data_IF_659294978652
#
_entry.id   IF_659294978652
#
_cell.length_a   1.000
_cell.length_b   1.000
_cell.length_c   1.000
_cell.angle_alpha   90.00
_cell.angle_beta   90.00
_cell.angle_gamma   90.00
#
_symmetry.space_group_name_H-M   'P 1'
#
loop_
_entity.id
_entity.type
_entity.pdbx_description
1 polymer ?
#
# COMPACT_ATOMS: atom_id res chain seq x y z
N UNK A 1 12.72 8.87 6.32
CA UNK A 1 11.95 9.66 6.36
C UNK A 1 10.57 9.95 5.09
N UNK A 2 9.73 10.31 5.41
CA UNK A 2 8.21 9.72 4.42
C UNK A 2 7.36 11.24 4.79
N UNK A 3 6.72 11.78 3.95
CA UNK A 3 5.35 12.24 3.87
C UNK A 3 4.22 11.49 4.36
N UNK A 4 4.29 10.39 3.59
CA UNK A 4 2.87 9.80 4.34
C UNK A 4 2.80 8.69 5.69
N UNK A 5 1.71 8.61 6.36
CA UNK A 5 0.91 8.45 7.65
C UNK A 5 0.50 7.05 7.49
N UNK A 6 1.07 6.04 8.43
CA UNK A 6 0.29 5.06 8.39
C UNK A 6 -0.68 5.17 9.37
N UNK A 7 -2.08 5.02 8.85
CA UNK A 7 -3.56 5.53 9.68
C UNK A 7 -3.90 3.74 9.57
N UNK A 8 -3.60 2.72 9.43
CA UNK A 8 -3.45 1.53 9.56
C UNK A 8 -3.84 0.50 8.16
N UNK A 9 -2.89 1.61 7.08
CA UNK A 9 -2.90 0.52 5.97
C UNK A 9 -2.09 -0.01 5.90
N UNK A 10 -0.30 -0.54 6.40
CA UNK A 10 0.53 -0.97 6.71
C UNK A 10 1.77 -0.26 5.63
N UNK A 11 1.38 0.84 5.57
CA UNK A 11 2.18 2.07 4.63
C UNK A 11 3.68 1.99 4.95
N UNK A 12 4.07 2.19 6.07
CA UNK A 12 5.12 2.14 6.70
C UNK A 12 5.77 0.77 6.43
N UNK A 13 5.25 -0.50 6.58
CA UNK A 13 6.18 -1.54 6.28
C UNK A 13 6.34 -1.82 5.05
N UNK A 14 5.61 -1.83 4.08
CA UNK A 14 5.37 -1.75 2.56
C UNK A 14 6.66 -0.91 2.03
N UNK A 15 6.43 0.21 2.47
CA UNK A 15 7.73 1.39 2.24
C UNK A 15 8.89 0.64 2.70
N UNK A 16 8.95 0.15 3.59
CA UNK A 16 10.13 -0.27 4.08
C UNK A 16 10.74 -1.53 3.44
N UNK A 17 9.60 -2.29 3.48
CA UNK A 17 10.01 -3.49 2.47
C UNK A 17 10.40 -2.80 0.64
N UNK A 18 10.31 -2.00 0.12
CA UNK A 18 10.56 -1.32 -0.80
C UNK A 18 12.07 -0.68 -0.63
N UNK A 19 12.08 -0.33 -0.19
CA UNK A 19 13.51 0.26 0.50
C UNK A 19 14.58 -0.89 0.65
N UNK A 20 14.07 -2.05 1.37
CA UNK A 20 15.25 -2.96 1.61
C UNK A 20 15.61 -3.82 0.36
N UNK A 21 14.82 -3.70 -0.62
CA UNK A 21 14.50 -4.45 -2.07
C UNK A 21 15.66 -3.95 -2.89
N UNK A 22 15.42 -2.05 -2.77
CA UNK A 22 16.27 -1.13 -3.80
C UNK A 22 17.53 -1.25 -3.41
N UNK A 23 17.78 -1.79 -2.35
CA UNK A 23 18.96 -1.36 -0.81
C UNK A 23 19.77 -2.50 -0.68
N UNK A 24 19.20 -4.00 -1.13
CA UNK A 24 19.81 -5.01 -1.00
C UNK A 24 19.92 -5.75 0.52
N UNK A 25 19.14 -4.78 1.41
CA UNK A 25 19.50 -5.29 2.73
C UNK A 25 18.27 -5.44 3.14
N UNK A 26 17.32 -6.23 4.81
CA UNK A 26 16.93 -6.27 5.32
C UNK A 26 15.87 -5.50 5.88
N UNK A 27 14.54 -5.94 5.36
CA UNK A 27 13.54 -4.65 6.12
C UNK A 27 13.71 -3.91 7.64
N UNK A 28 14.14 -5.30 8.51
CA UNK A 28 13.99 -4.87 9.72
C UNK A 28 15.82 -3.81 10.46
N UNK A 29 16.56 -3.48 9.26
CA UNK A 29 17.30 -2.64 8.78
C UNK A 29 17.03 -0.99 8.19
N UNK A 30 15.44 -0.69 7.98
CA UNK A 30 15.01 0.04 7.51
C UNK A 30 14.10 0.51 8.58
N UNK A 31 14.59 2.26 9.00
CA UNK A 31 13.58 2.58 10.28
C UNK A 31 12.98 3.59 9.08
N UNK A 32 11.75 3.24 9.39
CA UNK A 32 10.53 4.44 8.74
C UNK A 32 10.46 5.73 9.62
N UNK A 33 10.39 6.96 9.62
CA UNK A 33 10.12 7.92 9.73
C UNK A 33 8.96 8.42 9.60
N UNK A 34 7.97 9.07 9.72
CA UNK A 34 7.00 9.70 9.26
C UNK A 34 6.20 10.57 10.17
N UNK A 35 5.01 10.95 10.21
CA UNK A 35 3.83 11.74 11.48
C UNK A 35 4.52 12.80 11.54
N UNK A 36 5.38 13.13 11.46
CA UNK A 36 6.25 14.72 12.96
C UNK A 36 5.68 15.79 11.15
N UNK A 37 5.30 16.84 11.14
CA UNK A 37 4.90 17.75 10.44
C UNK A 37 5.94 18.59 10.58
N UNK A 38 6.56 19.01 11.71
CA UNK A 38 8.16 19.60 11.77
C UNK A 38 9.12 19.44 10.87
N UNK A 39 9.26 17.87 10.72
CA UNK A 39 10.22 17.53 9.49
C UNK A 39 10.19 16.38 8.65
N UNK A 40 8.49 15.78 8.52
CA UNK A 40 8.55 15.27 7.55
C UNK A 40 8.24 16.13 6.29
N UNK A 41 8.21 15.67 5.00
CA UNK A 41 8.44 16.34 4.01
C UNK A 41 6.76 16.71 3.72
N UNK A 42 6.13 17.29 2.48
CA UNK A 42 4.77 17.29 2.42
C UNK A 42 4.53 15.79 1.64
N UNK A 43 3.39 15.42 1.90
CA UNK A 43 2.48 14.27 1.38
C UNK A 43 1.02 15.00 1.14
N UNK A 44 0.52 14.82 -0.06
CA UNK A 44 -0.42 14.94 -0.34
C UNK A 44 -1.82 14.20 0.22
N UNK A 45 -1.43 13.03 0.67
CA UNK A 45 -2.01 12.47 1.55
C UNK A 45 -2.97 10.80 0.98
N UNK A 46 -3.17 10.13 1.53
CA UNK A 46 -3.77 8.80 0.95
C UNK A 46 -4.78 8.36 -0.11
N UNK A 47 -5.82 9.55 -0.10
CA UNK A 47 -6.56 9.79 -1.16
C UNK A 47 -6.02 8.83 -2.68
N UNK A 48 -7.26 9.06 -3.64
CA UNK A 48 -7.08 8.23 -4.87
C UNK A 48 -6.22 6.80 -4.62
N UNK A 49 -6.06 6.34 -3.32
CA UNK A 49 -5.00 5.14 -2.79
C UNK A 49 -3.68 5.15 -3.08
N UNK A 50 -2.98 6.37 -3.60
CA UNK A 50 -1.53 6.78 -4.07
C UNK A 50 -0.79 6.43 -3.39
N UNK A 51 -0.74 5.98 -1.85
CA UNK A 51 0.56 6.03 -1.00
C UNK A 51 1.34 4.59 -1.83
N UNK A 52 1.09 3.57 -1.74
CA UNK A 52 1.31 2.30 -2.58
C UNK A 52 2.06 3.04 -4.13
N UNK A 53 1.55 3.46 -4.76
CA UNK A 53 1.89 3.72 -6.02
C UNK A 53 2.71 4.93 -6.06
N UNK A 54 2.45 5.75 -5.27
CA UNK A 54 3.09 7.49 -5.74
C UNK A 54 4.08 7.31 -4.73
N UNK A 55 3.81 7.11 -3.56
CA UNK A 55 4.67 7.50 -2.44
C UNK A 55 6.26 6.04 -2.14
N UNK A 56 5.55 5.03 -2.80
CA UNK A 56 6.18 3.87 -3.13
C UNK A 56 7.83 4.04 -4.33
N UNK A 57 6.70 4.42 -5.27
CA UNK A 57 7.74 5.00 -6.18
C UNK A 57 9.02 6.41 -5.83
N UNK A 58 8.66 7.31 -5.06
CA UNK A 58 9.54 8.02 -4.48
C UNK A 58 10.33 7.23 -3.44
N UNK A 59 9.97 6.49 -2.85
CA UNK A 59 10.92 5.72 -1.93
C UNK A 59 11.73 5.20 -2.87
N UNK A 60 11.40 4.23 -4.03
CA UNK A 60 12.32 3.71 -5.34
C UNK A 60 13.55 4.37 -5.52
N UNK A 61 13.12 5.67 -6.38
CA UNK A 61 13.77 6.60 -6.50
C UNK A 61 14.59 7.39 -5.85
N UNK A 62 14.41 7.58 -4.25
CA UNK A 62 15.48 7.98 -3.19
C UNK A 62 16.37 7.05 -2.59
N UNK A 63 16.04 5.68 -3.20
CA UNK A 63 16.56 4.71 -2.98
C UNK A 63 17.88 4.11 -3.72
N UNK A 64 17.38 4.63 -5.29
CA UNK A 64 18.21 4.64 -6.32
C UNK A 64 19.71 5.59 -6.28
N UNK A 65 18.82 6.81 -5.97
CA UNK A 65 19.96 7.98 -5.89
C UNK A 65 20.98 7.75 -4.86
N UNK A 66 20.15 6.51 -3.62
CA UNK A 66 21.30 6.78 -2.45
C UNK A 66 22.49 5.69 -2.81
N UNK A 67 21.82 4.72 -3.22
CA UNK A 67 22.63 3.46 -3.88
C UNK A 67 23.68 3.91 -5.13
N UNK A 68 23.35 4.89 -5.60
CA UNK A 68 24.28 5.71 -6.65
C UNK A 68 25.28 6.52 -5.78
N UNK A 69 25.39 7.07 -4.91
CA UNK A 69 25.66 7.65 -4.06
C UNK A 69 26.94 6.72 -3.24
N UNK A 70 26.30 5.57 -2.60
CA UNK A 70 27.03 4.63 -1.98
C UNK A 70 28.06 4.09 -3.09
N UNK A 71 27.88 3.46 -4.36
CA UNK A 71 28.56 2.82 -5.09
C UNK A 71 30.03 4.25 -5.32
N UNK A 72 29.09 5.47 -5.78
CA UNK A 72 30.07 6.44 -6.09
C UNK A 72 31.29 7.02 -4.86
N UNK A 73 31.04 6.77 -3.50
CA UNK A 73 31.67 6.75 -2.57
C UNK A 73 32.97 5.71 -2.44
N UNK A 74 32.27 4.16 -2.78
CA UNK A 74 33.03 2.64 -2.41
C UNK A 74 34.19 2.98 -3.19
N UNK A 75 33.51 3.48 -4.78
CA UNK A 75 34.56 3.71 -5.64
C UNK A 75 36.04 4.37 -5.48
N UNK A 76 35.40 5.65 -4.90
CA UNK A 76 36.86 6.66 -4.51
C UNK A 76 37.56 6.07 -3.04
N UNK A 77 37.00 5.11 -2.39
CA UNK A 77 37.62 4.67 -1.49
C UNK A 77 38.58 3.59 -1.66
N UNK A 78 38.35 2.64 -3.07
CA UNK A 78 38.87 1.46 -3.66
C UNK A 78 39.60 2.17 -4.40
N UNK A 79 39.49 3.49 -4.93
CA UNK A 79 40.34 4.10 -6.11
C UNK A 79 40.58 3.51 -7.17
N UNK A 80 38.90 3.21 -7.84
CA UNK A 80 38.06 2.95 -9.12
C UNK A 80 37.13 3.88 -9.26
N UNK A 81 36.55 3.59 -10.66
CA UNK A 81 35.52 4.24 -11.31
C UNK A 81 34.01 3.93 -10.62
N UNK A 82 33.03 5.15 -10.44
CA UNK A 82 31.63 3.46 -10.10
C UNK A 82 30.76 2.81 -10.67
N UNK A 83 31.02 3.12 -12.46
CA UNK A 83 30.68 2.14 -13.43
C UNK A 83 31.99 1.08 -12.75
N UNK A 84 32.75 0.33 -12.74
CA UNK A 84 33.38 -0.52 -12.19
C UNK A 84 33.33 -1.26 -10.99
N UNK A 85 32.29 -0.88 -9.88
CA UNK A 85 31.77 -1.47 -8.48
C UNK A 85 30.15 -1.34 -8.85
N UNK A 86 29.78 -2.68 -8.37
CA UNK A 86 28.65 -3.42 -7.49
C UNK A 86 28.59 -3.10 -5.87
N UNK A 87 26.95 -2.73 -5.76
CA UNK A 87 26.59 -3.08 -4.29
C UNK A 87 25.71 -3.83 -3.93
N UNK A 88 26.02 -4.90 -2.91
CA UNK A 88 24.99 -6.02 -2.65
C UNK A 88 24.58 -5.89 -1.22
N UNK A 89 24.14 -4.65 -0.83
CA UNK A 89 23.48 -4.13 0.53
C UNK A 89 24.59 -4.50 1.73
N UNK A 90 25.70 -5.14 1.71
CA UNK A 90 26.69 -5.01 2.31
C UNK A 90 27.94 -4.26 2.10
N UNK A 91 28.38 -4.39 0.89
CA UNK A 91 29.69 -4.15 0.45
C UNK A 91 29.56 -3.83 -0.99
N UNK A 92 30.39 -2.35 -1.22
CA UNK A 92 30.88 -1.91 -2.37
C UNK A 92 31.87 -2.87 -3.11
N UNK A 93 32.16 -3.65 -4.17
CA UNK A 93 32.72 -4.39 -4.93
C UNK A 93 33.18 -4.00 -5.76
N UNK A 94 34.49 -3.67 -6.22
CA UNK A 94 35.29 -3.69 -7.68
C UNK A 94 34.91 -4.74 -8.23
N UNK A 95 34.37 -4.52 -9.25
CA UNK A 95 34.32 -6.07 -10.70
C UNK A 95 35.71 -6.70 -10.90
N UNK A 96 36.64 -5.81 -11.02
CA UNK A 96 37.96 -6.50 -11.75
C UNK A 96 38.60 -6.73 -10.64
N UNK A 97 38.96 -6.61 -9.61
CA UNK A 97 40.03 -7.01 -8.66
C UNK A 97 39.69 -8.01 -7.15
N UNK A 98 37.90 -8.06 -6.95
CA UNK A 98 37.51 -8.08 -6.17
C UNK A 98 37.93 -7.40 -4.76
N UNK A 99 37.73 -6.37 -4.84
CA UNK A 99 38.44 -5.24 -3.75
C UNK A 99 36.94 -5.21 -3.22
N UNK A 100 36.68 -5.07 -1.75
CA UNK A 100 35.54 -4.89 -1.14
C UNK A 100 35.64 -3.38 0.08
N UNK A 101 34.48 -2.90 0.50
CA UNK A 101 34.66 -1.91 1.50
C UNK A 101 33.08 -2.04 1.96
N UNK A 102 32.92 -1.95 3.33
CA UNK A 102 31.56 -2.07 3.68
C UNK A 102 30.75 -1.66 3.95
N UNK A 103 29.59 -1.12 3.73
CA UNK A 103 28.51 0.30 3.91
C UNK A 103 28.68 1.15 4.93
N UNK A 104 29.07 -0.18 6.37
CA UNK A 104 29.46 0.41 7.50
C UNK A 104 30.96 1.61 7.33
N UNK A 105 32.15 0.92 6.80
CA UNK A 105 33.23 1.51 6.59
C UNK A 105 32.98 3.09 5.89
N UNK A 106 32.36 3.16 4.73
CA UNK A 106 31.78 3.62 3.91
C UNK A 106 31.36 5.29 4.84
N UNK A 107 29.79 4.89 5.27
CA UNK A 107 29.25 5.29 6.64
C UNK A 107 30.08 6.50 7.57
N UNK A 108 31.18 5.23 8.12
CA UNK A 108 32.29 5.93 9.64
C UNK A 108 32.89 7.01 8.64
N UNK A 109 33.23 6.69 7.25
CA UNK A 109 34.63 7.57 7.12
C UNK A 109 33.80 8.67 5.99
N UNK A 110 32.37 8.73 5.91
CA UNK A 110 31.67 10.05 5.26
C UNK A 110 31.47 10.91 6.83
N UNK A 111 31.08 10.50 8.06
CA UNK A 111 30.88 10.87 9.02
C UNK A 111 32.03 11.46 9.29
N UNK A 112 33.69 10.78 9.44
CA UNK A 112 34.50 11.35 10.07
C UNK A 112 35.21 12.76 9.41
N UNK A 113 35.50 12.18 7.90
CA UNK A 113 36.15 12.49 7.19
C UNK A 113 35.58 13.79 5.53
N UNK A 114 34.18 13.55 5.78
CA UNK A 114 33.76 13.67 4.51
C UNK A 114 32.72 15.12 4.95
N UNK A 115 32.58 16.14 4.02
CA UNK A 115 31.64 17.43 4.53
C UNK A 115 30.36 17.37 3.85
N UNK A 116 29.66 15.99 3.06
CA UNK A 116 28.79 15.75 2.91
C UNK A 116 28.00 14.38 3.25
N UNK A 117 27.11 14.50 3.74
CA UNK A 117 26.39 13.48 4.36
C UNK A 117 25.80 12.33 3.20
N UNK A 118 25.83 11.17 3.35
CA UNK A 118 25.34 10.22 2.82
C UNK A 118 23.72 9.82 2.92
N UNK A 119 23.25 10.89 1.84
CA UNK A 119 21.74 10.68 1.88
C UNK A 119 21.57 11.31 1.02
N UNK A 120 20.14 11.18 0.58
CA UNK A 120 19.45 11.64 -0.91
C UNK A 120 18.04 12.11 -0.79
N UNK A 121 17.13 12.52 -1.42
CA UNK A 121 15.72 12.88 -1.22
C UNK A 121 15.31 13.25 -2.54
N UNK A 122 14.19 12.28 -3.14
CA UNK A 122 13.34 12.56 -4.23
C UNK A 122 11.92 13.01 -3.94
N UNK A 123 11.36 13.33 -4.91
CA UNK A 123 9.69 13.64 -5.34
C UNK A 123 9.55 12.91 -6.28
N UNK A 124 8.08 12.24 -6.50
CA UNK A 124 7.60 11.90 -7.36
C UNK A 124 6.06 11.99 -7.75
N UNK A 125 5.64 12.42 -8.72
CA UNK A 125 4.19 12.77 -9.25
C UNK A 125 3.95 12.05 -10.53
N UNK A 126 2.69 11.18 -10.61
CA UNK A 126 2.81 10.01 -11.20
C UNK A 126 1.92 11.37 -12.52
N UNK A 127 2.23 11.45 -14.03
CA UNK A 127 2.01 11.23 -14.89
C UNK A 127 0.76 10.69 -15.16
N UNK A 128 0.11 9.06 -15.08
CA UNK A 128 -0.85 8.43 -15.16
C UNK A 128 -1.41 8.07 -14.22
N UNK A 129 -2.65 7.29 -13.76
CA UNK A 129 -3.61 6.40 -12.62
C UNK A 129 -3.57 5.59 -13.18
N UNK A 130 -2.72 4.63 -13.68
CA UNK A 130 -3.13 3.09 -13.95
C UNK A 130 -4.26 2.81 -12.61
N UNK A 131 -5.26 2.25 -13.34
CA UNK A 131 -6.59 1.76 -12.56
C UNK A 131 -6.20 0.09 -12.35
N UNK A 132 -6.63 0.02 -10.59
CA UNK A 132 -6.70 -1.31 -10.01
C UNK A 132 -8.25 -2.08 -10.79
N UNK A 133 -7.98 -3.59 -10.71
CA UNK A 133 -9.39 -4.33 -11.04
C UNK A 133 -10.06 -4.96 -9.68
N UNK A 134 -11.35 -5.18 -9.89
CA UNK A 134 -11.79 -6.13 -8.86
C UNK A 134 -12.93 -6.81 -9.56
N UNK A 135 -13.03 -8.00 -9.06
CA UNK A 135 -14.31 -8.84 -9.29
C UNK A 135 -14.79 -9.08 -8.16
N UNK A 136 -16.10 -8.68 -7.70
CA UNK A 136 -16.68 -9.56 -6.54
C UNK A 136 -18.08 -9.76 -6.93
N UNK A 137 -18.19 -11.51 -6.50
CA UNK A 137 -19.32 -12.02 -6.12
C UNK A 137 -19.84 -11.98 -5.03
N UNK A 138 -21.28 -12.22 -4.28
CA UNK A 138 -21.97 -12.58 -3.46
C UNK A 138 -23.05 -13.54 -3.44
N UNK A 139 -22.94 -14.84 -2.59
CA UNK A 139 -23.72 -15.48 -1.93
C UNK A 139 -24.67 -15.01 -0.53
N UNK A 140 -26.04 -15.06 -0.91
CA UNK A 140 -27.04 -14.38 0.25
C UNK A 140 -28.03 -15.70 0.02
N UNK A 141 -28.30 -15.71 1.60
CA UNK A 141 -29.96 -15.92 1.96
C UNK A 141 -30.87 -15.01 2.56
N UNK A 142 -32.09 -15.25 1.64
CA UNK A 142 -33.46 -14.08 2.14
C UNK A 142 -34.12 -15.30 3.05
N UNK A 143 -34.72 -14.72 3.81
CA UNK A 143 -35.89 -15.65 4.59
C UNK A 143 -37.18 -14.67 3.82
N UNK A 144 -38.01 -15.39 3.13
CA UNK A 144 -39.20 -14.77 2.17
C UNK A 144 -40.13 -14.28 3.24
N UNK A 145 -40.74 -14.61 4.80
CA UNK A 145 -41.60 -14.48 5.55
C UNK A 145 -41.50 -13.22 5.76
N UNK A 146 -39.94 -12.55 6.91
CA UNK A 146 -39.33 -11.51 7.05
C UNK A 146 -38.76 -10.41 6.58
N UNK A 147 -38.21 -10.99 5.34
CA UNK A 147 -37.15 -10.28 4.73
C UNK A 147 -35.73 -9.88 4.89
N UNK A 148 -35.28 -10.96 5.67
CA UNK A 148 -34.18 -10.57 6.25
C UNK A 148 -33.35 -11.27 5.47
N UNK A 149 -32.41 -10.31 5.30
CA UNK A 149 -31.44 -11.16 4.33
C UNK A 149 -29.79 -10.99 5.14
N UNK A 150 -28.99 -12.27 4.92
CA UNK A 150 -28.09 -12.75 5.25
C UNK A 150 -26.71 -13.31 4.15
N UNK A 151 -25.82 -12.57 4.77
CA UNK A 151 -24.65 -12.77 3.81
C UNK A 151 -24.30 -13.61 4.16
N UNK A 152 -23.62 -14.70 3.11
CA UNK A 152 -23.40 -16.60 3.70
C UNK A 152 -21.90 -16.03 3.44
N UNK A 153 -21.51 -15.28 1.95
CA UNK A 153 -19.95 -15.84 1.45
C UNK A 153 -19.82 -14.65 0.39
N UNK A 154 -18.43 -14.02 0.56
CA UNK A 154 -18.37 -13.19 -0.78
C UNK A 154 -16.99 -13.48 -0.90
N UNK A 155 -16.70 -13.33 -2.59
CA UNK A 155 -15.73 -13.54 -2.90
C UNK A 155 -14.96 -12.56 -3.66
N UNK A 156 -13.94 -12.33 -3.49
CA UNK A 156 -13.20 -11.09 -4.28
C UNK A 156 -11.91 -11.42 -4.63
N UNK A 157 -11.74 -11.18 -6.47
CA UNK A 157 -10.58 -11.42 -6.91
C UNK A 157 -9.82 -9.94 -7.28
N UNK A 158 -8.98 -9.42 -7.05
CA UNK A 158 -8.61 -8.18 -7.25
C UNK A 158 -6.63 -8.18 -8.21
N UNK A 159 -7.12 -7.23 -8.77
CA UNK A 159 -5.82 -6.22 -9.52
C UNK A 159 -5.18 -5.38 -8.82
N UNK A 160 -4.20 -5.39 -8.21
CA UNK A 160 -3.60 -3.81 -8.02
C UNK A 160 -2.30 -4.46 -8.39
N UNK A 161 -1.16 -4.86 -9.72
CA UNK A 161 -0.54 -5.04 -9.98
C UNK A 161 0.36 -6.09 -8.84
N UNK A 162 1.24 -5.81 -8.78
CA UNK A 162 2.06 -6.65 -8.09
C UNK A 162 1.89 -6.50 -6.26
N UNK A 163 1.28 -7.19 -5.87
CA UNK A 163 1.20 -7.69 -4.32
C UNK A 163 2.38 -7.20 -3.89
N UNK A 164 2.48 -6.60 -3.03
CA UNK A 164 4.22 -5.88 -2.15
C UNK A 164 3.82 -7.02 -1.10
N UNK A 165 3.00 -6.93 -0.30
CA UNK A 165 2.69 -7.53 0.85
C UNK A 165 1.09 -8.56 0.60
N UNK A 166 1.25 -9.46 0.67
CA UNK A 166 0.17 -10.62 0.78
C UNK A 166 -0.92 -10.17 1.47
N UNK A 167 0.02 -10.31 3.06
CA UNK A 167 -1.10 -10.11 4.69
C UNK A 167 -1.27 -8.77 4.19
N UNK A 168 -0.79 -7.86 4.29
CA UNK A 168 -1.39 -6.46 4.62
C UNK A 168 -2.57 -5.86 3.58
N UNK A 169 -2.06 -6.19 2.16
CA UNK A 169 -3.14 -6.14 0.53
C UNK A 169 -4.64 -7.18 1.14
N UNK A 170 -4.47 -8.42 2.08
CA UNK A 170 -5.27 -8.38 2.35
C UNK A 170 -6.52 -8.73 3.05
N UNK A 171 -5.61 -8.00 4.39
CA UNK A 171 -6.67 -7.11 5.00
C UNK A 171 -7.06 -5.88 4.80
N UNK A 172 -6.67 -5.09 4.08
CA UNK A 172 -7.05 -3.72 3.02
C UNK A 172 -8.38 -4.60 2.28
N UNK A 173 -8.41 -5.50 1.31
CA UNK A 173 -9.57 -5.88 0.82
C UNK A 173 -10.53 -6.32 1.70
N UNK A 174 -10.24 -7.26 2.57
CA UNK A 174 -11.20 -7.66 3.77
C UNK A 174 -11.55 -6.25 4.22
N UNK A 175 -11.20 -5.56 4.66
CA UNK A 175 -11.91 -4.15 5.56
C UNK A 175 -12.71 -3.20 4.44
N UNK A 176 -11.96 -2.75 3.35
CA UNK A 176 -12.86 -2.62 2.32
C UNK A 176 -14.11 -3.15 1.93
N UNK A 177 -14.01 -4.61 1.56
CA UNK A 177 -15.26 -5.78 1.22
C UNK A 177 -16.68 -4.87 2.52
N UNK A 178 -16.12 -5.30 4.15
CA UNK A 178 -16.74 -5.08 5.09
C UNK A 178 -17.34 -3.76 5.17
N UNK A 179 -16.81 -2.85 4.88
CA UNK A 179 -17.38 -1.25 4.70
C UNK A 179 -18.48 -1.28 3.73
N UNK A 180 -18.22 -1.88 2.38
CA UNK A 180 -19.19 -1.85 1.56
C UNK A 180 -20.18 -2.79 1.68
N UNK A 181 -20.05 -3.83 2.65
CA UNK A 181 -21.41 -5.06 2.64
C UNK A 181 -22.34 -3.86 3.70
N UNK A 182 -21.64 -2.93 4.29
CA UNK A 182 -22.35 -2.26 5.67
C UNK A 182 -22.71 -1.09 4.87
N UNK A 183 -22.40 -0.50 3.76
CA UNK A 183 -23.02 0.16 2.75
C UNK A 183 -24.13 -0.07 1.98
N UNK A 184 -24.21 -1.42 2.16
CA UNK A 184 -25.45 -2.02 1.21
C UNK A 184 -26.20 -2.63 1.78
N UNK A 185 -26.27 -2.94 2.85
CA UNK A 185 -27.49 -3.68 4.54
C UNK A 185 -27.85 -3.18 5.69
N UNK A 186 -26.83 -2.13 6.17
CA UNK A 186 -27.03 -1.59 7.87
C UNK A 186 -26.87 -0.35 7.63
N UNK A 187 -25.91 0.40 6.83
CA UNK A 187 -25.92 2.09 7.35
C UNK A 187 -26.72 2.82 6.55
N UNK A 188 -27.35 3.59 7.37
CA UNK A 188 -28.17 5.27 6.55
C UNK A 188 -27.97 6.07 7.00
N UNK A 189 -27.94 6.74 6.55
CA UNK A 189 -28.20 8.19 6.97
C UNK A 189 -29.34 9.03 7.08
N UNK A 190 -30.25 9.02 7.91
CA UNK A 190 -31.62 9.56 8.19
C UNK A 190 -31.52 11.10 8.47
N UNK A 191 -32.36 11.64 7.41
CA UNK A 191 -32.82 13.11 7.97
C UNK A 191 -34.11 13.32 7.59
N UNK A 192 -34.62 14.45 8.96
CA UNK A 192 -36.10 14.91 9.16
C UNK A 192 -36.13 15.92 7.66
N UNK A 193 -37.62 16.45 7.63
CA UNK A 193 -37.56 17.68 6.60
C UNK A 193 -37.33 18.91 7.05
N UNK A 194 -36.21 18.86 8.40
CA UNK A 194 -35.84 20.30 8.81
C UNK A 194 -34.03 19.62 8.91
N UNK A 195 -33.80 19.07 8.08
CA UNK A 195 -32.40 18.52 7.79
C UNK A 195 -31.64 17.87 9.31
N UNK A 196 -32.87 17.52 10.29
CA UNK A 196 -31.94 17.10 11.46
C UNK A 196 -31.87 15.76 11.61
N UNK A 197 -30.26 15.35 12.00
CA UNK A 197 -29.69 13.90 11.35
C UNK A 197 -30.71 12.80 12.52
N UNK A 198 -31.02 12.07 12.31
CA UNK A 198 -31.49 10.88 13.50
C UNK A 198 -30.35 9.51 13.79
N UNK A 199 -29.21 9.75 12.49
CA UNK A 199 -28.32 8.50 12.60
C UNK A 199 -26.89 9.33 13.15
N UNK A 200 -27.34 10.26 14.17
CA UNK A 200 -26.20 10.56 14.93
C UNK A 200 -25.42 9.80 15.89
N UNK A 201 -25.69 8.56 16.17
CA UNK A 201 -24.81 8.30 16.91
C UNK A 201 -24.61 6.96 16.58
N UNK A 202 -23.76 5.41 17.43
CA UNK A 202 -23.94 4.25 16.76
C UNK A 202 -24.62 3.46 16.91
N UNK A 203 -25.92 3.95 17.88
CA UNK A 203 -27.17 3.41 18.27
C UNK A 203 -28.25 3.54 16.96
N UNK A 204 -27.97 4.61 16.66
CA UNK A 204 -28.86 4.72 15.52
C UNK A 204 -28.63 4.55 14.07
N UNK A 205 -26.55 4.99 13.94
CA UNK A 205 -26.12 4.66 12.65
C UNK A 205 -25.63 2.54 13.07
N UNK A 206 -25.56 1.88 12.47
CA UNK A 206 -25.58 0.68 12.30
C UNK A 206 -24.33 0.12 11.64
N UNK A 207 -22.99 0.12 12.38
CA UNK A 207 -21.90 -0.29 11.40
C UNK A 207 -21.83 -2.05 11.63
N UNK A 208 -21.58 -3.08 10.70
CA UNK A 208 -21.80 -3.97 10.42
C UNK A 208 -21.06 -4.80 11.77
N UNK A 209 -21.10 -5.85 12.42
CA UNK A 209 -19.86 -6.72 13.19
C UNK A 209 -19.13 -7.85 12.10
N UNK A 210 -18.16 -8.36 12.71
CA UNK A 210 -17.67 -9.39 12.03
C UNK A 210 -18.91 -10.74 12.23
N UNK A 211 -20.04 -11.31 12.87
CA UNK A 211 -21.11 -11.64 12.58
C UNK A 211 -22.15 -11.12 11.16
N UNK A 212 -22.05 -10.41 11.07
CA UNK A 212 -22.83 -9.49 10.18
C UNK A 212 -22.29 -9.49 8.78
N UNK A 213 -21.10 -10.07 8.39
CA UNK A 213 -20.63 -9.80 7.02
C UNK A 213 -20.16 -11.15 6.42
N UNK A 214 -20.13 -12.28 7.05
CA UNK A 214 -20.94 -13.68 6.35
C UNK A 214 -18.64 -14.07 6.13
N UNK A 215 -18.13 -14.83 5.20
CA UNK A 215 -17.14 -15.27 5.21
C UNK A 215 -17.01 -14.16 3.73
N UNK A 216 -15.73 -13.83 3.71
CA UNK A 216 -14.93 -13.34 2.94
C UNK A 216 -13.50 -13.90 2.40
N UNK A 217 -13.45 -14.18 1.32
CA UNK A 217 -12.19 -14.54 0.59
C UNK A 217 -12.09 -13.78 -0.29
N UNK A 218 -10.44 -13.71 -0.27
CA UNK A 218 -9.87 -13.06 -1.36
C UNK A 218 -8.61 -13.68 -1.84
N UNK A 219 -8.90 -13.59 -3.36
CA UNK A 219 -7.81 -14.09 -4.14
C UNK A 219 -6.96 -12.84 -5.02
N UNK A 220 -5.54 -12.78 -5.38
CA UNK A 220 -5.17 -11.93 -5.91
C UNK A 220 -4.53 -12.34 -7.64
N UNK A 221 -5.19 -11.13 -8.50
CA UNK A 221 -4.69 -12.06 -9.75
C UNK A 221 -3.31 -10.91 -10.39
N UNK A 222 -2.22 -11.26 -10.48
CA UNK A 222 -1.01 -10.54 -10.48
C UNK A 222 -1.07 -9.88 -12.06
N UNK A 223 -1.10 -8.03 -12.67
CA UNK A 223 -0.47 -7.79 -13.02
C UNK A 223 0.30 -7.10 -13.21
N UNK A 224 1.82 -6.72 -14.05
CA UNK A 224 2.29 -5.75 -14.05
C UNK A 224 2.74 -4.66 -14.57
N UNK A 225 2.43 -3.64 -13.48
CA UNK A 225 2.05 -1.99 -13.86
C UNK A 225 3.19 -1.38 -14.11
N UNK A 226 3.67 -1.13 -15.68
CA UNK A 226 5.40 -0.73 -15.84
C UNK A 226 5.62 0.52 -15.00
N UNK A 227 4.79 1.41 -14.59
CA UNK A 227 4.64 2.89 -14.06
C UNK A 227 5.03 2.73 -12.66
N UNK A 228 4.50 1.55 -11.97
CA UNK A 228 4.34 1.62 -10.52
C UNK A 228 5.54 0.70 -10.29
N UNK A 229 5.53 1.04 -8.59
CA UNK A 229 6.97 0.66 -7.53
C UNK A 229 6.98 -1.02 -7.60
N UNK A 230 7.74 -1.39 -8.76
CA UNK A 230 8.11 -3.66 -8.53
C UNK A 230 6.70 -3.46 -9.65
N UNK A 231 6.09 -2.59 -10.14
CA UNK A 231 4.86 -3.21 -10.77
C UNK A 231 3.40 -3.26 -9.97
N UNK A 232 3.86 -2.39 -8.86
CA UNK A 232 2.26 -2.22 -7.80
C UNK A 232 1.72 -1.24 -8.29
N UNK A 233 0.36 -1.30 -7.95
CA UNK A 233 -0.82 -0.19 -8.57
C UNK A 233 -1.89 0.32 -7.10
N UNK A 234 -2.48 0.54 -7.18
CA UNK A 234 -3.50 1.06 -6.17
C UNK A 234 -4.34 -0.30 -5.63
N UNK A 235 -4.58 -0.09 -4.29
CA UNK A 235 -5.70 -1.10 -3.87
C UNK A 235 -6.56 -0.66 -2.64
N UNK A 236 -6.82 0.14 -1.91
CA UNK A 236 -7.40 1.02 -0.91
C UNK A 236 -9.04 1.20 -1.35
N UNK A 237 -9.34 1.73 -2.40
CA UNK A 237 -10.65 2.13 -2.92
C UNK A 237 -11.15 0.94 -3.79
N UNK A 238 -10.64 0.82 -4.41
CA UNK A 238 -11.43 -0.52 -5.33
C UNK A 238 -12.31 -1.35 -5.28
N UNK A 239 -11.96 -2.11 -3.71
CA UNK A 239 -12.23 -2.71 -2.85
C UNK A 239 -13.52 -2.73 -1.98
N UNK A 240 -14.26 -1.31 -2.10
CA UNK A 240 -15.33 -0.92 -1.73
C UNK A 240 -16.66 -0.97 -2.63
N UNK A 241 -16.23 -1.20 -3.86
CA UNK A 241 -16.79 -0.48 -5.02
C UNK A 241 -18.11 -1.95 -5.60
N UNK A 242 -17.28 -3.16 -5.39
CA UNK A 242 -18.22 -4.32 -5.89
C UNK A 242 -19.38 -4.97 -5.08
N UNK A 243 -19.68 -5.16 -3.82
CA UNK A 243 -20.25 -5.13 -2.64
C UNK A 243 -21.57 -4.90 -2.79
N UNK A 244 -21.81 -3.90 -2.60
CA UNK A 244 -23.47 -3.41 -3.53
C UNK A 244 -23.89 -4.12 -4.73
N UNK A 245 -23.46 -3.50 -5.77
CA UNK A 245 -23.64 -4.07 -7.29
C UNK A 245 -23.61 -6.07 -6.71
N UNK A 246 -22.94 -6.69 -6.23
CA UNK A 246 -23.22 -7.98 -5.91
C UNK A 246 -23.78 -8.38 -5.55
N UNK A 247 -24.03 -7.75 -4.03
CA UNK A 247 -25.45 -8.16 -3.43
C UNK A 247 -26.48 -7.94 -3.66
N UNK A 248 -26.72 -6.72 -4.81
CA UNK A 248 -27.84 -6.35 -4.99
C UNK A 248 -28.46 -7.26 -6.11
N UNK A 249 -27.35 -7.77 -6.94
CA UNK A 249 -27.50 -8.72 -8.37
C UNK A 249 -27.65 -10.23 -7.63
N UNK A 250 -27.39 -10.53 -6.52
CA UNK A 250 -27.79 -11.69 -5.94
C UNK A 250 -29.41 -11.43 -5.08
N UNK A 251 -29.57 -10.19 -4.94
CA UNK A 251 -31.08 -10.48 -4.60
C UNK A 251 -31.79 -10.30 -5.68
N UNK A 252 -31.48 -10.05 -6.62
CA UNK A 252 -32.26 -9.86 -8.32
C UNK A 252 -32.66 -11.46 -8.75
N UNK A 253 -31.75 -12.28 -8.59
CA UNK A 253 -31.54 -13.83 -9.30
C UNK A 253 -32.32 -14.35 -8.50
N UNK A 254 -32.63 -13.95 -7.22
CA UNK A 254 -33.65 -14.83 -6.33
C UNK A 254 -34.51 -14.14 -6.37
N UNK A 255 -35.28 -13.25 -7.08
CA UNK A 255 -36.55 -12.92 -7.28
C UNK A 255 -37.08 -13.31 -8.61
N UNK A 256 -36.59 -13.43 -9.37
CA UNK A 256 -36.87 -14.30 -11.28
C UNK A 256 -37.84 -15.44 -10.89
N UNK A 257 -37.36 -16.03 -10.01
CA UNK A 257 -37.70 -17.72 -9.37
C UNK A 257 -38.63 -17.47 -8.26
#
# INVERSE_FOLDING_TARGET
IIGATDMGTGCDTILAQMAAECLECKPEEIVVFGVDTDISPYDCGSYASSTTYVTGQAVVKTCESLRKKICERGAEYLGCKPEDVDFDGEYVTELATGKQISRSQIGNNVMCFSNAPLSASEAFSSPVSPPPFMVGMAEVEIDKETGVLELIDYVAVVDCGTVINPNLARVQVEGGIAQGIGMALYEDVVYNEKGKNFSNSLMQYKIPTRLDVGTIRVEFESSYEPTGPFGAKSIGEIVINTPSPAISNAIRDRSDH
#
